data_IF_878950730439
#
_entry.id   IF_878950730439
#
_cell.length_a   1.000
_cell.length_b   1.000
_cell.length_c   1.000
_cell.angle_alpha   90.00
_cell.angle_beta   90.00
_cell.angle_gamma   90.00
#
_symmetry.space_group_name_H-M   'P 1'
#
loop_
_entity.id
_entity.type
_entity.pdbx_description
1 polymer ?
#
# COMPACT_ATOMS: atom_id res chain seq x y z
N UNK A 1 -26.17 -17.57 -24.03
CA UNK A 1 -24.87 -16.44 -23.23
C UNK A 1 -25.46 -16.26 -22.13
N UNK A 2 -25.02 -16.34 -20.88
CA UNK A 2 -25.42 -16.35 -19.60
C UNK A 2 -25.11 -14.76 -19.10
N UNK A 3 -25.80 -13.69 -19.36
CA UNK A 3 -26.02 -12.09 -18.79
C UNK A 3 -24.79 -12.39 -17.52
N UNK A 4 -23.66 -11.84 -17.37
CA UNK A 4 -23.01 -11.90 -16.06
C UNK A 4 -23.40 -10.82 -15.47
N UNK A 5 -24.37 -10.87 -14.45
CA UNK A 5 -24.90 -9.94 -13.50
C UNK A 5 -23.24 -9.43 -12.91
N UNK A 6 -23.02 -8.30 -13.24
CA UNK A 6 -22.37 -7.65 -12.31
C UNK A 6 -22.55 -7.23 -11.19
N UNK A 7 -21.26 -7.60 -10.24
CA UNK A 7 -21.33 -7.78 -8.95
C UNK A 7 -21.77 -6.03 -8.83
N UNK A 8 -22.22 -5.20 -8.09
CA UNK A 8 -22.03 -4.29 -7.11
C UNK A 8 -20.52 -4.02 -6.82
N UNK A 9 -19.81 -3.09 -6.99
CA UNK A 9 -18.23 -2.63 -5.65
C UNK A 9 -18.74 -1.58 -5.05
N UNK A 10 -18.62 -1.51 -3.70
CA UNK A 10 -18.55 -0.38 -2.52
C UNK A 10 -17.23 0.02 -2.45
N UNK A 11 -17.37 1.20 -2.82
CA UNK A 11 -16.25 2.13 -2.30
C UNK A 11 -16.51 2.62 -1.25
N UNK A 12 -15.57 2.45 -0.50
CA UNK A 12 -15.34 3.46 1.23
C UNK A 12 -14.58 4.43 0.90
N UNK A 13 -14.86 5.62 1.40
CA UNK A 13 -13.88 7.05 0.62
C UNK A 13 -13.32 7.14 2.72
N UNK A 14 -12.64 7.22 2.88
CA UNK A 14 -11.77 7.69 4.14
C UNK A 14 -10.82 9.21 3.50
N UNK A 15 -11.01 9.51 2.80
CA UNK A 15 -10.16 11.14 2.60
C UNK A 15 -8.55 10.29 2.15
N UNK A 16 -7.85 10.92 2.19
CA UNK A 16 -6.02 10.68 2.04
C UNK A 16 -6.15 11.69 0.65
N UNK A 17 -4.85 11.26 -0.13
CA UNK A 17 -4.68 12.59 -1.06
C UNK A 17 -5.81 12.55 -2.27
N UNK A 18 -5.98 11.22 -2.81
CA UNK A 18 -7.34 11.84 -3.38
C UNK A 18 -8.34 12.64 -3.51
N UNK A 19 -9.02 13.27 -2.56
CA UNK A 19 -10.01 13.84 -2.28
C UNK A 19 -9.06 15.76 -1.31
N UNK A 20 -7.39 15.99 -1.93
CA UNK A 20 -7.26 16.57 -0.88
C UNK A 20 -7.30 18.05 -2.16
N UNK A 21 -7.75 19.35 -1.47
CA UNK A 21 -7.76 20.63 -2.39
C UNK A 21 -7.29 21.72 -1.97
N UNK A 22 -6.05 22.38 -3.15
CA UNK A 22 -5.45 23.30 -2.49
C UNK A 22 -6.17 24.22 -2.18
N UNK A 23 -6.28 25.24 -1.09
CA UNK A 23 -6.53 26.35 -0.74
C UNK A 23 -5.96 27.51 -0.62
N UNK A 24 -6.11 28.05 -2.23
CA UNK A 24 -5.08 29.04 -2.16
C UNK A 24 -5.19 30.51 -1.30
N UNK A 25 -6.36 30.42 -0.27
CA UNK A 25 -6.01 31.34 0.86
C UNK A 25 -5.20 31.18 2.18
N UNK A 26 -5.18 30.06 2.45
CA UNK A 26 -4.52 29.39 3.52
C UNK A 26 -2.82 28.52 2.76
N UNK A 27 -3.08 28.50 1.98
CA UNK A 27 -2.00 27.80 0.90
C UNK A 27 -1.72 26.49 1.47
N UNK A 28 -2.33 25.64 2.21
CA UNK A 28 -2.38 24.55 2.78
C UNK A 28 -3.34 23.40 1.53
N UNK A 29 -3.55 22.11 2.02
CA UNK A 29 -3.83 20.68 1.46
C UNK A 29 -5.12 20.96 2.37
N UNK A 30 -6.46 20.84 2.38
CA UNK A 30 -7.95 20.84 2.83
C UNK A 30 -8.43 19.64 1.76
N UNK A 31 -9.54 19.14 2.90
CA UNK A 31 -10.83 18.18 2.55
C UNK A 31 -11.76 18.81 2.21
N UNK A 32 -12.45 18.78 1.13
CA UNK A 32 -14.21 19.76 1.05
C UNK A 32 -15.13 19.04 0.48
N UNK A 33 -14.75 17.43 -0.39
CA UNK A 33 -16.05 17.04 -0.40
C UNK A 33 -14.86 16.09 -1.43
N UNK A 34 -15.59 14.66 -1.63
CA UNK A 34 -14.71 13.39 -2.73
C UNK A 34 -14.58 13.97 -4.26
N UNK A 35 -13.35 13.61 -4.54
CA UNK A 35 -13.60 13.76 -6.54
C UNK A 35 -14.01 12.53 -6.49
N UNK A 36 -14.09 11.45 -6.01
CA UNK A 36 -14.73 10.19 -6.56
C UNK A 36 -15.73 10.06 -8.06
N UNK A 37 -16.93 10.62 -7.73
CA UNK A 37 -17.63 10.78 -8.78
C UNK A 37 -16.93 11.45 -9.81
N UNK A 38 -16.19 12.00 -10.11
CA UNK A 38 -15.88 12.79 -11.18
C UNK A 38 -15.05 11.84 -11.84
N UNK A 39 -13.97 11.05 -10.98
CA UNK A 39 -12.07 10.03 -11.67
C UNK A 39 -13.61 9.21 -11.92
N UNK A 40 -14.49 8.52 -11.77
CA UNK A 40 -15.15 7.21 -11.75
C UNK A 40 -15.92 7.75 -13.13
N UNK A 41 -16.67 8.74 -13.44
CA UNK A 41 -17.17 9.28 -14.70
C UNK A 41 -16.19 9.28 -15.94
N UNK A 42 -14.71 9.90 -15.40
CA UNK A 42 -13.79 10.34 -16.61
C UNK A 42 -13.03 9.11 -16.79
N UNK A 43 -12.55 7.95 -15.92
CA UNK A 43 -12.43 7.07 -16.29
C UNK A 43 -13.36 5.67 -16.95
N UNK A 44 -14.39 6.52 -17.34
CA UNK A 44 -15.27 5.23 -18.05
C UNK A 44 -15.67 4.16 -17.22
N UNK A 45 -15.58 3.80 -15.73
CA UNK A 45 -16.15 2.95 -15.02
C UNK A 45 -17.33 2.63 -15.50
N UNK A 46 -17.27 0.90 -16.14
CA UNK A 46 -18.27 -0.01 -16.18
C UNK A 46 -19.44 -0.73 -15.52
N UNK A 47 -18.47 -1.08 -14.47
CA UNK A 47 -18.87 -1.63 -13.21
C UNK A 47 -19.62 -1.44 -12.44
N UNK A 48 -21.08 -1.79 -12.13
CA UNK A 48 -21.83 -0.74 -10.14
C UNK A 48 -21.05 -0.39 -9.18
N UNK A 49 -21.28 0.42 -9.18
CA UNK A 49 -20.21 1.19 -7.75
C UNK A 49 -21.28 1.61 -6.92
N UNK A 50 -21.32 1.61 -5.75
CA UNK A 50 -21.93 2.45 -4.42
C UNK A 50 -20.61 2.97 -3.78
N UNK A 51 -20.71 4.37 -3.39
CA UNK A 51 -19.87 5.03 -2.84
C UNK A 51 -20.48 5.51 -1.04
N UNK A 52 -19.67 5.23 -0.42
CA UNK A 52 -19.85 5.65 0.97
C UNK A 52 -18.57 6.18 1.40
N UNK A 53 -19.21 7.63 2.02
CA UNK A 53 -18.10 8.53 2.46
C UNK A 53 -18.53 8.08 3.97
N UNK A 54 -17.61 7.54 4.48
CA UNK A 54 -16.70 7.44 6.18
C UNK A 54 -16.44 8.17 6.56
N UNK A 55 -15.32 9.25 6.21
CA UNK A 55 -14.51 9.89 6.83
C UNK A 55 -13.91 10.61 5.44
N UNK A 56 -13.41 11.77 5.84
CA UNK A 56 -12.71 12.57 5.18
C UNK A 56 -10.92 13.16 5.85
N UNK A 57 -10.49 12.42 6.39
CA UNK A 57 -8.83 12.88 6.77
C UNK A 57 -7.87 12.73 6.23
N UNK A 58 -6.25 13.45 6.64
CA UNK A 58 -5.33 13.27 6.21
C UNK A 58 -5.09 11.56 6.99
N UNK A 59 -4.44 10.44 6.19
CA UNK A 59 -4.03 9.30 6.77
C UNK A 59 -2.96 9.60 8.27
N UNK A 60 -2.49 10.98 8.25
CA UNK A 60 -1.49 10.69 9.74
C UNK A 60 -2.36 11.38 10.34
N UNK A 61 -3.42 11.95 10.67
CA UNK A 61 -4.49 11.98 11.45
C UNK A 61 -5.07 10.93 11.86
N UNK A 62 -5.08 9.55 11.05
CA UNK A 62 -5.82 8.33 11.51
C UNK A 62 -5.44 7.76 12.37
N UNK A 63 -6.53 7.51 13.79
CA UNK A 63 -6.14 6.85 15.09
C UNK A 63 -7.02 5.92 14.83
N UNK A 64 -7.12 4.79 15.54
CA UNK A 64 -7.74 3.45 15.98
C UNK A 64 -9.08 3.43 15.68
N UNK A 65 -9.74 4.54 16.45
CA UNK A 65 -10.87 4.61 16.40
C UNK A 65 -11.88 4.64 15.02
N UNK A 66 -10.95 5.59 13.89
CA UNK A 66 -11.75 5.87 12.63
C UNK A 66 -10.92 4.29 11.55
N UNK A 67 -9.89 3.75 11.98
CA UNK A 67 -10.05 2.52 11.54
C UNK A 67 -11.37 1.61 11.58
N UNK A 68 -11.36 1.59 13.32
CA UNK A 68 -12.89 0.69 13.35
C UNK A 68 -13.86 1.25 12.66
N UNK A 69 -14.22 2.57 12.15
CA UNK A 69 -15.03 2.96 11.73
C UNK A 69 -15.35 2.38 10.17
N UNK A 70 -14.19 2.00 9.62
CA UNK A 70 -13.47 1.61 8.32
C UNK A 70 -13.77 0.24 8.35
N UNK A 71 -13.79 -0.46 9.77
CA UNK A 71 -13.99 -2.26 9.70
C UNK A 71 -15.28 -2.36 9.58
N UNK A 72 -15.91 -1.83 10.77
CA UNK A 72 -17.55 -1.53 10.68
C UNK A 72 -18.20 -1.17 9.27
N UNK A 73 -18.23 -0.17 8.24
CA UNK A 73 -18.22 0.22 7.38
C UNK A 73 -17.71 -0.65 6.19
N UNK A 74 -16.97 -1.82 6.13
CA UNK A 74 -16.57 -2.87 5.49
C UNK A 74 -17.67 -4.03 5.54
N UNK A 75 -17.82 -4.20 6.81
CA UNK A 75 -18.53 -5.62 7.65
C UNK A 75 -20.01 -5.21 7.10
N UNK A 76 -20.89 -4.03 7.30
CA UNK A 76 -22.23 -4.00 7.15
C UNK A 76 -22.00 -3.65 5.47
N UNK A 77 -21.22 -3.39 4.80
CA UNK A 77 -21.78 -2.92 3.28
C UNK A 77 -21.87 -4.56 2.74
N UNK A 78 -23.15 -4.80 2.09
CA UNK A 78 -23.93 -6.10 1.55
C UNK A 78 -22.91 -6.60 0.29
N UNK A 79 -21.93 -6.08 -0.14
CA UNK A 79 -21.28 -6.32 -1.49
C UNK A 79 -19.88 -6.77 -0.96
N UNK A 80 -19.64 -8.38 -1.52
CA UNK A 80 -18.38 -8.88 -1.35
C UNK A 80 -17.41 -8.52 -1.91
N UNK A 81 -17.43 -7.47 -2.78
CA UNK A 81 -15.88 -6.59 -3.01
C UNK A 81 -16.02 -5.27 -2.33
N UNK A 82 -15.04 -5.00 -1.93
CA UNK A 82 -14.85 -3.46 -1.60
C UNK A 82 -13.48 -3.05 -2.04
N UNK A 83 -13.48 -1.52 -2.25
CA UNK A 83 -12.57 -0.71 -2.72
C UNK A 83 -12.39 0.04 -1.37
N UNK A 84 -11.42 0.57 -0.91
CA UNK A 84 -11.15 1.81 0.07
C UNK A 84 -10.36 2.86 -0.25
N UNK A 85 -10.38 3.62 -0.52
CA UNK A 85 -9.79 5.16 -0.73
C UNK A 85 -8.99 5.28 0.66
N UNK A 86 -7.51 5.62 0.75
CA UNK A 86 -6.90 6.26 1.87
C UNK A 86 -5.77 6.70 1.52
N UNK A 87 -5.29 7.72 2.30
CA UNK A 87 -3.70 8.56 2.55
C UNK A 87 -2.87 7.65 2.34
N UNK A 88 -1.48 7.86 1.76
CA UNK A 88 -0.83 6.69 1.09
C UNK A 88 0.15 6.94 2.51
N UNK A 89 0.64 7.50 3.83
CA UNK A 89 1.56 7.51 4.55
C UNK A 89 1.29 6.52 5.91
N UNK A 90 -0.27 5.85 6.20
CA UNK A 90 -0.75 4.72 6.98
C UNK A 90 -1.57 4.03 6.51
N UNK A 91 -1.61 3.94 5.26
CA UNK A 91 -2.33 2.78 4.43
C UNK A 91 -2.04 1.43 5.03
N UNK A 92 -0.87 1.03 5.28
CA UNK A 92 -0.30 -0.38 5.80
C UNK A 92 -1.04 -0.44 7.32
N UNK A 93 -0.82 0.79 8.20
CA UNK A 93 -1.36 -0.01 9.29
C UNK A 93 -2.88 -0.02 9.16
N UNK A 94 -3.41 0.86 8.46
CA UNK A 94 -5.01 0.25 8.16
C UNK A 94 -5.32 -0.98 7.55
N UNK A 95 -4.61 -1.21 6.46
CA UNK A 95 -4.60 -2.99 5.86
C UNK A 95 -4.08 -3.61 6.90
N UNK A 96 -3.06 -3.84 7.75
CA UNK A 96 -3.03 -4.61 8.87
C UNK A 96 -3.97 -3.93 10.26
N UNK A 97 -4.72 -3.15 10.75
CA UNK A 97 -5.67 -3.50 11.77
C UNK A 97 -6.79 -4.01 10.81
N UNK A 98 -7.35 -3.78 9.43
CA UNK A 98 -8.27 -4.42 8.80
C UNK A 98 -7.85 -6.31 8.33
N UNK A 99 -7.35 -6.34 8.30
CA UNK A 99 -6.39 -8.21 8.57
C UNK A 99 -6.50 -8.35 9.28
N UNK A 100 -6.37 -8.05 10.17
CA UNK A 100 -6.21 -8.54 12.13
C UNK A 100 -7.18 -8.30 12.47
N UNK A 101 -8.33 -7.76 12.00
CA UNK A 101 -10.20 -7.73 12.34
C UNK A 101 -10.51 -9.20 11.30
N UNK A 102 -10.40 -9.16 9.78
CA UNK A 102 -10.87 -10.20 9.19
C UNK A 102 -10.21 -11.70 9.55
N UNK A 103 -8.92 -11.56 10.53
CA UNK A 103 -8.71 -12.85 10.53
C UNK A 103 -9.82 -13.48 11.68
N UNK A 104 -10.43 -12.77 12.60
CA UNK A 104 -11.33 -12.57 13.59
C UNK A 104 -13.11 -12.90 13.02
N UNK A 105 -13.33 -12.34 12.20
CA UNK A 105 -14.25 -12.73 11.83
C UNK A 105 -14.54 -13.05 10.54
N UNK A 106 -15.10 -13.98 10.54
CA UNK A 106 -15.54 -14.96 9.08
C UNK A 106 -16.33 -14.27 8.44
N UNK A 107 -17.53 -13.02 8.72
CA UNK A 107 -18.12 -12.85 7.42
C UNK A 107 -17.37 -11.16 6.84
N UNK A 108 -16.62 -11.20 7.63
CA UNK A 108 -15.58 -9.86 7.13
C UNK A 108 -14.34 -10.31 5.96
N UNK A 109 -14.06 -11.51 6.52
CA UNK A 109 -12.61 -12.39 6.05
C UNK A 109 -13.47 -12.88 4.54
N UNK A 110 -14.47 -13.37 4.47
CA UNK A 110 -15.36 -13.78 3.08
C UNK A 110 -15.32 -12.63 1.90
N UNK A 111 -14.84 -11.31 2.52
CA UNK A 111 -15.06 -10.26 1.12
C UNK A 111 -13.12 -10.29 0.47
N UNK A 112 -13.61 -9.77 -0.44
CA UNK A 112 -11.92 -8.91 -1.07
C UNK A 112 -12.21 -7.34 -1.31
N UNK A 113 -11.59 -7.04 0.07
CA UNK A 113 -10.98 -5.78 -0.04
C UNK A 113 -9.90 -5.16 -0.22
N UNK A 114 -9.53 -4.07 -0.64
CA UNK A 114 -8.38 -2.96 -1.40
C UNK A 114 -8.25 -2.61 -0.67
N UNK A 115 -7.37 -1.85 -0.39
CA UNK A 115 -6.76 -0.54 -0.58
C UNK A 115 -6.30 0.30 -1.37
N UNK A 116 -6.46 1.42 -1.92
CA UNK A 116 -5.80 2.16 -3.15
C UNK A 116 -5.61 4.02 -2.24
N UNK A 117 -4.75 4.12 -2.54
CA UNK A 117 -4.49 5.56 -2.87
C UNK A 117 -3.73 6.59 -3.84
N UNK A 118 -3.12 7.71 -3.51
CA UNK A 118 -2.60 8.08 -4.50
C UNK A 118 -1.87 8.94 -4.16
N UNK A 119 -0.86 9.34 -4.68
CA UNK A 119 0.70 9.93 -4.35
C UNK A 119 0.40 11.68 -4.64
N UNK A 120 -0.04 11.80 -5.91
CA UNK A 120 -0.83 13.41 -6.25
C UNK A 120 -2.08 13.55 -5.98
N UNK A 121 -2.52 14.57 -5.68
CA UNK A 121 -4.28 14.70 -5.53
C UNK A 121 -5.01 14.76 -7.03
N UNK A 122 -6.23 14.45 -6.83
CA UNK A 122 -6.51 14.21 -7.85
C UNK A 122 -6.40 15.70 -9.11
N UNK A 123 -6.93 16.87 -8.65
CA UNK A 123 -6.96 17.87 -8.83
C UNK A 123 -5.49 18.51 -9.50
N UNK A 124 -4.04 17.79 -9.21
CA UNK A 124 -2.51 18.11 -9.94
C UNK A 124 -3.04 17.35 -11.33
N UNK A 125 -2.52 17.90 -12.11
CA UNK A 125 -2.13 17.38 -13.54
C UNK A 125 -1.12 16.14 -13.43
N UNK A 126 -1.26 15.33 -14.18
CA UNK A 126 -0.53 13.91 -14.18
C UNK A 126 -0.39 13.26 -12.59
N UNK A 127 -1.98 13.26 -12.04
CA UNK A 127 -1.76 12.62 -10.94
C UNK A 127 -2.30 11.13 -11.34
N UNK A 128 -1.95 10.46 -10.06
CA UNK A 128 -1.76 8.94 -10.54
C UNK A 128 -2.80 8.01 -9.71
N UNK A 129 -4.11 9.42 -9.36
CA UNK A 129 -5.31 9.04 -8.56
C UNK A 129 -6.78 7.83 -9.56
N UNK A 130 -6.60 8.56 -10.47
CA UNK A 130 -7.35 7.95 -11.89
C UNK A 130 -7.04 6.34 -12.26
N UNK A 131 -5.49 6.47 -12.33
CA UNK A 131 -5.11 5.10 -12.62
C UNK A 131 -5.28 3.91 -10.88
N UNK A 132 -4.84 4.26 -10.07
CA UNK A 132 -4.72 3.37 -9.02
C UNK A 132 -6.30 3.21 -8.51
N UNK A 133 -6.92 4.22 -8.93
CA UNK A 133 -8.77 3.81 -9.04
C UNK A 133 -9.19 2.85 -9.83
N UNK A 134 -8.75 3.02 -11.16
CA UNK A 134 -9.09 1.85 -12.39
C UNK A 134 -8.56 0.65 -11.71
N UNK A 135 -6.98 0.86 -11.14
CA UNK A 135 -6.46 -0.52 -11.12
C UNK A 135 -7.29 -1.44 -9.68
N UNK A 136 -7.47 -0.75 -8.69
CA UNK A 136 -8.18 -1.02 -7.61
C UNK A 136 -9.14 -1.90 -8.01
N UNK A 137 -10.35 -1.15 -8.77
CA UNK A 137 -11.44 -1.74 -9.09
C UNK A 137 -11.44 -3.04 -9.85
N UNK A 138 -10.52 -2.96 -10.38
CA UNK A 138 -9.90 -4.10 -11.38
C UNK A 138 -9.89 -5.55 -10.38
N UNK A 139 -8.68 -4.99 -9.94
CA UNK A 139 -7.60 -5.82 -8.81
C UNK A 139 -8.72 -6.47 -7.72
N UNK A 140 -9.99 -6.00 -7.63
CA UNK A 140 -10.68 -6.58 -6.09
C UNK A 140 -12.11 -7.16 -6.74
N UNK A 141 -11.99 -7.69 -8.74
CA UNK A 141 -12.40 -8.74 -8.87
C UNK A 141 -12.11 -9.71 -9.24
N UNK A 142 -10.52 -9.92 -8.94
CA UNK A 142 -9.87 -10.94 -9.49
C UNK A 142 -8.92 -11.35 -8.25
N UNK A 143 -8.56 -10.60 -7.16
CA UNK A 143 -8.10 -11.05 -6.08
C UNK A 143 -8.84 -12.48 -5.12
N UNK A 144 -8.58 -13.06 -4.38
CA UNK A 144 -9.55 -13.72 -3.66
C UNK A 144 -9.89 -13.51 -2.31
N UNK A 145 -10.84 -13.54 -1.26
CA UNK A 145 -11.09 -13.11 -0.32
C UNK A 145 -10.08 -12.49 0.69
N UNK A 146 -10.07 -11.55 1.04
CA UNK A 146 -8.95 -10.89 1.86
C UNK A 146 -8.63 -9.57 2.00
N UNK A 147 -7.45 -8.98 2.49
CA UNK A 147 -7.38 -7.71 2.80
C UNK A 147 -6.13 -7.41 1.38
N UNK A 148 -6.05 -6.58 0.60
CA UNK A 148 -4.83 -6.39 -0.22
C UNK A 148 -4.93 -4.76 -0.60
N UNK A 149 -3.52 -4.44 -0.55
CA UNK A 149 -2.83 -3.01 -1.26
C UNK A 149 -3.32 -2.71 -2.52
N UNK A 150 -3.37 -1.64 -3.55
CA UNK A 150 -3.30 -1.94 -4.60
C UNK A 150 -2.58 -0.34 -5.06
N UNK A 151 -1.27 -0.21 -5.35
CA UNK A 151 -0.29 0.67 -5.46
C UNK A 151 0.30 0.42 -6.31
N UNK A 152 1.09 1.29 -7.60
CA UNK A 152 2.06 1.47 -8.64
C UNK A 152 1.81 0.18 -9.35
N UNK A 153 0.62 -0.08 -9.68
CA UNK A 153 0.19 -1.27 -10.62
C UNK A 153 0.52 -2.50 -9.94
N UNK A 154 0.86 -3.05 -9.00
CA UNK A 154 1.35 -3.79 -7.84
C UNK A 154 -0.19 -4.29 -7.17
N UNK A 155 -0.01 -5.58 -6.40
CA UNK A 155 -1.56 -5.94 -5.70
C UNK A 155 -0.39 -6.79 -4.56
N UNK A 156 -0.57 -6.07 -3.42
CA UNK A 156 0.22 -6.46 -2.50
C UNK A 156 -0.59 -7.18 -1.18
N UNK A 157 -0.44 -8.28 -0.22
CA UNK A 157 -0.85 -8.79 0.96
C UNK A 157 -1.09 -7.70 2.23
N UNK A 158 -1.78 -7.65 3.36
CA UNK A 158 -2.01 -6.89 4.19
C UNK A 158 -1.10 -6.90 4.97
N UNK A 159 -0.84 -7.84 5.19
CA UNK A 159 0.95 -8.13 5.96
C UNK A 159 1.98 -7.91 5.34
N UNK A 160 2.14 -7.86 4.14
CA UNK A 160 3.92 -7.80 3.44
C UNK A 160 3.64 -6.47 2.18
N UNK A 161 3.78 -5.16 2.99
CA UNK A 161 3.94 -4.14 2.47
C UNK A 161 4.47 -3.13 2.97
N UNK A 162 4.96 -2.11 2.53
CA UNK A 162 5.44 -1.22 3.01
C UNK A 162 5.24 0.17 1.93
N UNK A 163 5.24 1.59 2.14
CA UNK A 163 5.51 2.62 1.72
C UNK A 163 6.91 2.99 1.87
N UNK A 164 7.51 2.79 0.70
CA UNK A 164 9.04 3.40 0.56
C UNK A 164 8.99 4.82 0.86
N UNK A 165 9.11 6.13 1.26
CA UNK A 165 8.95 7.20 1.41
C UNK A 165 9.84 7.91 0.56
N UNK A 166 11.32 7.39 0.23
CA UNK A 166 12.42 8.02 -0.31
C UNK A 166 12.11 8.09 -1.91
N UNK A 167 11.64 7.04 -2.46
CA UNK A 167 11.07 6.37 -3.79
C UNK A 167 9.40 6.77 -3.98
N UNK A 168 8.43 6.78 -3.16
CA UNK A 168 7.09 7.13 -3.25
C UNK A 168 6.29 6.16 -3.70
N UNK A 169 6.37 4.71 -3.48
CA UNK A 169 6.54 3.64 -3.97
C UNK A 169 5.97 3.08 -3.14
N UNK A 170 4.66 2.07 -2.98
CA UNK A 170 4.87 0.70 -3.02
C UNK A 170 6.13 -0.72 -2.67
N UNK A 171 6.34 -0.90 -2.07
CA UNK A 171 7.08 -2.85 -2.03
C UNK A 171 6.67 -3.46 -0.82
N UNK A 172 6.96 -4.92 -0.98
CA UNK A 172 7.07 -6.34 -0.23
C UNK A 172 8.20 -5.31 0.68
N UNK A 173 7.84 -5.99 2.08
CA UNK A 173 8.57 -6.36 3.19
C UNK A 173 9.79 -7.23 2.86
N UNK A 174 10.83 -7.03 2.87
CA UNK A 174 12.34 -7.65 2.42
C UNK A 174 11.90 -8.84 3.82
N UNK A 175 11.65 -10.53 3.51
CA UNK A 175 12.10 -11.25 5.03
C UNK A 175 13.23 -10.70 5.51
N UNK A 176 12.89 -10.90 6.53
CA UNK A 176 14.68 -10.44 7.74
C UNK A 176 15.24 -11.00 7.06
N UNK A 177 16.82 -10.89 7.11
CA UNK A 177 17.41 -11.66 6.60
C UNK A 177 18.08 -11.91 7.82
N UNK A 178 17.59 -13.36 8.26
CA UNK A 178 18.75 -13.85 9.06
C UNK A 178 20.34 -13.34 8.99
N UNK A 179 20.54 -12.75 10.12
CA UNK A 179 22.02 -12.70 10.97
C UNK A 179 23.09 -12.71 9.62
N UNK A 180 23.33 -11.77 9.13
CA UNK A 180 24.28 -12.17 8.06
C UNK A 180 25.57 -12.27 9.01
N UNK A 181 26.22 -12.90 9.50
CA UNK A 181 27.31 -13.48 9.77
C UNK A 181 28.50 -12.09 10.40
N UNK A 182 28.16 -11.48 11.52
CA UNK A 182 29.69 -11.18 12.31
C UNK A 182 30.00 -12.39 13.22
N UNK A 183 30.74 -13.20 12.51
CA UNK A 183 32.15 -13.44 13.82
C UNK A 183 32.82 -14.11 12.45
N UNK A 184 34.84 -13.66 12.81
CA UNK A 184 35.29 -14.18 12.90
C UNK A 184 36.46 -14.99 11.64
N UNK A 185 37.47 -14.20 11.08
CA UNK A 185 38.78 -14.57 10.61
C UNK A 185 39.41 -13.19 10.85
N UNK A 186 39.95 -12.09 12.12
CA UNK A 186 41.07 -12.55 12.63
C UNK A 186 42.09 -13.38 13.04
N UNK A 187 43.05 -13.85 12.62
CA UNK A 187 44.49 -14.43 13.15
C UNK A 187 44.65 -15.58 12.78
N UNK A 188 45.81 -15.38 11.72
CA UNK A 188 46.74 -16.22 11.48
C UNK A 188 47.84 -15.82 10.59
N UNK A 189 48.39 -14.87 10.83
CA UNK A 189 49.83 -14.85 10.09
C UNK A 189 50.74 -13.78 11.29
N UNK A 190 51.40 -15.42 12.02
CA UNK A 190 52.44 -15.05 12.64
C UNK A 190 53.80 -14.96 12.27
N UNK A 191 54.63 -13.87 12.72
CA UNK A 191 55.97 -14.21 12.50
C UNK A 191 56.85 -14.36 13.25
N UNK A 192 57.45 -15.39 12.39
CA UNK A 192 59.48 -15.74 13.01
C UNK A 192 59.76 -15.69 11.83
N UNK A 193 60.87 -14.37 11.00
CA UNK A 193 62.16 -14.39 11.95
C UNK A 193 63.38 -15.53 11.03
N UNK A 194 64.63 -15.19 10.73
CA UNK A 194 65.56 -15.20 10.40
C UNK A 194 66.04 -16.63 10.18
N UNK A 195 66.89 -17.07 9.13
CA UNK A 195 68.31 -17.87 9.29
C UNK A 195 68.81 -17.55 7.81
N UNK A 196 70.27 -17.62 7.43
CA UNK A 196 71.17 -17.19 6.59
C UNK A 196 71.30 -19.09 5.82
N UNK A 197 71.94 -18.56 4.94
CA UNK A 197 73.48 -19.44 3.62
C UNK A 197 73.05 -19.20 2.67
N UNK A 198 74.35 -18.10 1.69
CA UNK A 198 75.41 -18.22 1.37
C UNK A 198 75.49 -18.98 0.12
N UNK A 199 75.86 -18.92 -0.90
CA UNK A 199 77.45 -18.53 -1.45
C UNK A 199 76.88 -18.50 -3.38
N UNK A 200 77.63 -17.82 -3.67
CA UNK A 200 78.15 -17.58 -5.29
C UNK A 200 77.99 -18.13 -6.70
N UNK A 201 78.21 -17.21 -7.44
CA UNK A 201 79.53 -17.00 -7.75
C UNK A 201 79.19 -16.04 -9.44
N UNK A 202 79.88 -15.35 -9.49
CA UNK A 202 80.98 -14.14 -10.51
C UNK A 202 80.31 -14.90 -12.23
N UNK A 203 80.10 -13.71 -12.85
CA UNK A 203 81.49 -12.75 -13.63
C UNK A 203 80.50 -12.19 -14.76
N UNK A 204 80.48 -10.67 -15.05
CA UNK A 204 81.87 -9.99 -15.81
C UNK A 204 81.26 -8.41 -15.60
#
# INVERSE_FOLDING_TARGET
MSSTKLHPIRIIVTGGTFDKDYDELSGTLTFRDTHLPEILRASRITVPVQLEIVRLIDSLEMQDMHRQEIVAACKHAPESTIVVTHGTDTMTDTARFLGSAAAKDPELGTKAIVLTGAMLPYTVLHSDAAFNLGFALAAAQLVDPGIHLCMNGRVFAWDNARKNTSLGIFEEIAPDSEAAETTEASEEFGAADTTEASEKDTTQ
#
